data_IF_193790604591
#
_entry.id   IF_193790604591
#
_cell.length_a   1.000
_cell.length_b   1.000
_cell.length_c   1.000
_cell.angle_alpha   90.00
_cell.angle_beta   90.00
_cell.angle_gamma   90.00
#
_symmetry.space_group_name_H-M   'P 1'
#
loop_
_entity.id
_entity.type
_entity.pdbx_description
1 polymer ?
#
# COMPACT_ATOMS: atom_id res chain seq x y z
N UNK A 1 8.25 -44.69 14.50
CA UNK A 1 7.91 -43.26 14.82
C UNK A 1 8.19 -42.51 14.19
N UNK A 2 8.61 -42.31 12.93
CA UNK A 2 8.91 -41.04 12.83
C UNK A 2 7.93 -40.58 11.65
N UNK A 3 7.40 -41.40 11.15
CA UNK A 3 5.70 -40.96 10.31
C UNK A 3 4.93 -40.34 10.94
N UNK A 4 4.59 -40.42 11.83
CA UNK A 4 4.11 -39.73 12.85
C UNK A 4 4.31 -38.01 13.14
N UNK A 5 5.38 -37.77 13.51
CA UNK A 5 6.08 -36.54 13.41
C UNK A 5 5.76 -36.02 12.05
N UNK A 6 6.61 -36.93 11.07
CA UNK A 6 6.18 -35.98 9.75
C UNK A 6 4.63 -35.87 9.22
N UNK A 7 3.78 -36.44 9.42
CA UNK A 7 2.00 -36.20 9.89
C UNK A 7 2.15 -35.22 10.37
N UNK A 8 2.21 -34.64 11.90
CA UNK A 8 2.36 -34.02 12.64
C UNK A 8 3.02 -32.68 12.18
N UNK A 9 3.96 -32.63 11.67
CA UNK A 9 4.24 -31.67 10.68
C UNK A 9 3.69 -30.92 9.89
N UNK A 10 3.42 -31.76 8.81
CA UNK A 10 2.20 -31.29 8.19
C UNK A 10 0.94 -30.95 8.46
N UNK A 11 0.41 -31.62 9.34
CA UNK A 11 -1.17 -30.91 10.01
C UNK A 11 -0.95 -29.64 10.71
N UNK A 12 0.29 -29.25 11.36
CA UNK A 12 0.67 -27.81 11.94
C UNK A 12 0.92 -26.95 10.53
N UNK A 13 1.26 -27.39 9.81
CA UNK A 13 1.79 -26.44 8.51
C UNK A 13 0.66 -25.72 7.73
N UNK A 14 -0.95 -26.84 7.59
CA UNK A 14 -1.90 -26.99 7.56
C UNK A 14 -2.39 -25.55 8.42
N UNK A 15 -2.51 -25.52 9.73
CA UNK A 15 -2.62 -24.85 10.24
C UNK A 15 -2.48 -23.23 10.18
N UNK A 16 -1.27 -23.51 9.75
CA UNK A 16 -0.94 -21.55 9.39
C UNK A 16 -1.53 -20.89 8.72
N UNK A 17 -2.45 -20.42 9.13
CA UNK A 17 -3.17 -19.14 8.53
C UNK A 17 -2.74 -18.01 8.55
N UNK A 18 -2.77 -17.28 7.60
CA UNK A 18 -2.15 -16.14 6.95
C UNK A 18 -2.60 -14.97 7.92
N UNK A 19 -1.04 -13.92 8.11
CA UNK A 19 -1.21 -12.78 8.96
C UNK A 19 -2.93 -12.23 7.74
N UNK A 20 -3.50 -11.35 9.30
CA UNK A 20 -3.83 -10.17 8.84
C UNK A 20 -3.17 -8.63 8.96
N UNK A 21 -3.37 -8.11 7.48
CA UNK A 21 -2.49 -7.07 7.17
C UNK A 21 -3.82 -6.26 7.00
N UNK A 22 -3.11 -5.04 7.37
CA UNK A 22 -4.14 -3.72 7.10
C UNK A 22 -3.44 -2.92 6.13
N UNK A 23 -3.70 -2.35 5.05
CA UNK A 23 -2.54 -1.54 4.45
C UNK A 23 -3.50 -0.10 3.97
N UNK A 24 -2.86 0.68 4.42
CA UNK A 24 -3.09 1.98 4.24
C UNK A 24 -2.66 2.38 2.72
N UNK A 25 -3.37 2.85 1.89
CA UNK A 25 -2.47 3.12 0.40
C UNK A 25 -3.75 4.27 -0.20
N UNK A 26 -3.16 5.63 -0.18
CA UNK A 26 -4.13 6.72 -0.33
C UNK A 26 -3.91 6.88 -2.00
N UNK A 27 -4.83 7.17 -2.62
CA UNK A 27 -4.89 6.93 -4.27
C UNK A 27 -4.62 8.50 -4.40
N UNK A 28 -2.98 8.77 -5.02
CA UNK A 28 -2.13 10.24 -4.71
C UNK A 28 -1.97 9.91 -6.25
N UNK A 29 -0.84 9.16 -6.94
CA UNK A 29 -0.55 9.05 -8.11
C UNK A 29 -0.18 7.83 -8.64
N UNK A 30 -0.36 7.52 -10.09
CA UNK A 30 -0.31 5.97 -10.23
C UNK A 30 0.93 5.06 -9.81
N UNK A 31 2.21 5.77 -9.74
CA UNK A 31 3.49 4.81 -9.12
C UNK A 31 2.97 3.95 -7.95
N UNK A 32 2.30 5.12 -7.08
CA UNK A 32 2.06 4.85 -5.69
C UNK A 32 0.91 3.97 -5.65
N UNK A 33 0.47 4.04 -6.38
CA UNK A 33 -0.94 2.88 -6.55
C UNK A 33 -0.62 1.56 -7.12
N UNK A 34 0.24 1.82 -8.08
CA UNK A 34 0.93 0.65 -8.98
C UNK A 34 2.10 -0.40 -7.62
N UNK A 35 2.83 0.56 -6.74
CA UNK A 35 3.51 -0.32 -5.78
C UNK A 35 2.74 -0.72 -4.78
N UNK A 36 2.44 0.13 -4.68
CA UNK A 36 1.09 -0.79 -3.14
C UNK A 36 0.43 -1.89 -3.92
N UNK A 37 0.41 -1.77 -5.38
CA UNK A 37 -0.21 -2.52 -5.99
C UNK A 37 0.06 -3.88 -5.71
N UNK A 38 1.35 -4.16 -6.37
CA UNK A 38 1.89 -5.34 -6.46
C UNK A 38 2.68 -5.78 -4.88
N UNK A 39 2.46 -5.14 -3.98
CA UNK A 39 2.51 -5.47 -2.50
C UNK A 39 1.50 -6.20 -1.81
N UNK A 40 0.40 -5.56 -2.34
CA UNK A 40 -1.20 -6.16 -2.13
C UNK A 40 -0.64 -7.48 -2.56
N UNK A 41 -0.56 -7.46 -3.81
CA UNK A 41 -0.43 -9.15 -4.62
C UNK A 41 0.22 -10.14 -4.18
N UNK A 42 1.64 -9.99 -4.06
CA UNK A 42 2.26 -10.33 -3.50
C UNK A 42 1.98 -11.41 -1.71
N UNK A 43 1.52 -10.45 -1.23
CA UNK A 43 0.87 -11.01 0.54
C UNK A 43 -0.02 -11.46 0.12
N UNK A 44 -1.01 -11.47 -0.78
CA UNK A 44 -2.34 -12.31 -0.82
C UNK A 44 -1.88 -13.77 -1.77
N UNK A 45 -1.29 -13.93 -2.48
CA UNK A 45 -0.79 -15.16 -3.30
C UNK A 45 0.32 -15.65 -1.81
N UNK A 46 0.56 -14.77 -0.86
CA UNK A 46 1.09 -15.77 -0.06
C UNK A 46 0.22 -16.41 0.86
N UNK A 47 -1.06 -15.98 0.88
CA UNK A 47 -2.28 -16.62 1.78
C UNK A 47 -2.49 -15.87 2.77
N UNK A 48 -2.08 -14.20 2.84
CA UNK A 48 -2.42 -13.30 4.09
C UNK A 48 -3.58 -13.05 3.79
N UNK A 49 -4.26 -12.34 4.63
CA UNK A 49 -5.55 -11.90 4.78
C UNK A 49 -4.93 -9.83 4.83
N UNK A 50 -5.34 -9.61 3.38
CA UNK A 50 -5.21 -8.50 3.17
C UNK A 50 -6.24 -6.96 2.95
N UNK A 51 -6.67 -6.41 4.19
CA UNK A 51 -7.72 -5.61 3.97
C UNK A 51 -6.87 -3.80 3.66
N UNK A 52 -7.28 -3.45 2.89
CA UNK A 52 -6.82 -1.90 2.10
C UNK A 52 -7.72 -0.74 2.60
N UNK A 53 -7.32 0.46 3.56
CA UNK A 53 -7.87 1.03 3.44
C UNK A 53 -7.05 2.34 2.45
N UNK A 54 -8.10 2.76 1.87
CA UNK A 54 -7.65 3.48 0.64
C UNK A 54 -8.28 5.07 0.75
N UNK A 55 -7.57 6.26 0.70
CA UNK A 55 -8.25 8.06 0.66
C UNK A 55 -8.64 8.17 -1.04
N UNK A 56 -9.55 8.74 -1.03
CA UNK A 56 -9.40 8.61 -3.05
C UNK A 56 -9.36 10.00 -3.02
N UNK A 57 -8.01 10.56 -3.25
CA UNK A 57 -7.14 11.76 -2.91
C UNK A 57 -7.34 12.54 -4.61
N UNK A 58 -6.90 11.24 -5.65
CA UNK A 58 -6.63 11.49 -7.32
C UNK A 58 -8.07 10.78 -7.39
N UNK A 59 -8.78 11.44 -8.05
CA UNK A 59 -10.37 10.91 -9.00
C UNK A 59 -10.24 10.41 -10.22
N UNK A 60 -9.09 10.46 -11.03
CA UNK A 60 -8.87 10.14 -11.93
C UNK A 60 -7.87 8.90 -11.75
N UNK A 61 -7.65 7.99 -11.19
CA UNK A 61 -7.29 7.39 -10.45
C UNK A 61 -8.16 5.61 -10.71
N UNK A 62 -7.73 4.75 -11.21
CA UNK A 62 -7.91 3.54 -11.10
C UNK A 62 -8.03 2.91 -10.19
N UNK A 63 -9.21 2.26 -9.61
CA UNK A 63 -8.55 1.10 -8.86
C UNK A 63 -7.39 0.16 -9.36
N UNK A 64 -6.57 0.04 -8.58
CA UNK A 64 -5.35 -0.83 -9.28
C UNK A 64 -5.76 -2.16 -9.19
N UNK A 65 -6.38 -2.78 -8.30
CA UNK A 65 -7.12 -4.31 -8.81
C UNK A 65 -8.72 -4.83 -8.20
N UNK A 66 -9.32 -5.15 -8.91
CA UNK A 66 -10.16 -5.75 -8.68
C UNK A 66 -10.24 -7.22 -7.16
N UNK A 67 -9.77 -7.39 -6.31
CA UNK A 67 -10.00 -8.16 -5.23
C UNK A 67 -10.91 -7.97 -4.44
N UNK A 68 -11.70 -8.84 -4.69
CA UNK A 68 -13.11 -9.12 -4.56
C UNK A 68 -13.49 -8.58 -2.42
N UNK A 69 -13.97 -7.31 -2.24
CA UNK A 69 -14.16 -7.47 -0.77
C UNK A 69 -13.59 -6.93 0.49
N UNK A 70 -12.31 -6.52 0.67
CA UNK A 70 -11.33 -6.33 1.08
C UNK A 70 -10.99 -4.78 0.89
N UNK A 71 -11.89 -3.53 0.14
CA UNK A 71 -11.50 -2.15 -0.01
C UNK A 71 -12.42 -1.59 0.82
N UNK A 72 -11.95 -0.77 1.63
CA UNK A 72 -12.71 0.28 1.99
C UNK A 72 -12.41 2.02 1.47
N UNK A 73 -13.21 2.64 1.28
CA UNK A 73 -12.67 4.02 0.91
C UNK A 73 -13.13 4.52 1.92
N UNK A 74 -12.22 5.97 1.82
CA UNK A 74 -12.21 7.10 2.94
C UNK A 74 -12.14 8.40 2.25
N UNK A 75 -13.04 9.60 2.44
CA UNK A 75 -12.89 10.78 2.03
C UNK A 75 -11.63 11.58 2.63
N UNK A 76 -10.70 11.95 1.61
CA UNK A 76 -9.50 12.77 2.02
C UNK A 76 -9.97 14.15 2.81
N UNK A 77 -8.98 14.56 3.65
CA UNK A 77 -8.98 15.75 4.04
C UNK A 77 -9.13 16.92 3.30
N UNK A 78 -10.18 18.03 2.96
CA UNK A 78 -9.80 18.84 1.69
C UNK A 78 -8.51 19.41 1.76
N UNK A 79 -7.82 19.83 2.40
CA UNK A 79 -6.40 20.33 2.59
C UNK A 79 -5.74 19.21 1.55
N UNK A 80 -5.52 18.23 1.63
CA UNK A 80 -4.96 16.82 0.57
C UNK A 80 -5.32 17.02 -0.70
N UNK A 81 -6.57 16.98 -0.74
CA UNK A 81 -6.89 17.23 -2.53
C UNK A 81 -6.38 18.63 -2.35
N UNK A 82 -6.33 20.06 -2.25
CA UNK A 82 -5.77 20.93 -2.84
C UNK A 82 -4.51 20.80 -2.97
N UNK A 83 -3.27 20.17 -2.17
CA UNK A 83 -2.28 20.58 -2.14
C UNK A 83 -1.87 19.44 -3.05
N UNK A 84 -2.31 17.67 -3.26
CA UNK A 84 -2.46 16.92 -4.94
C UNK A 84 -2.66 17.36 -5.79
N UNK A 85 -3.70 18.39 -6.25
CA UNK A 85 -4.13 18.88 -6.68
C UNK A 85 -3.55 20.40 -7.73
N UNK A 86 -2.31 20.92 -6.76
CA UNK A 86 -1.48 22.04 -7.19
C UNK A 86 -0.28 21.40 -7.83
N UNK A 87 -0.31 21.54 -9.29
CA UNK A 87 0.80 21.24 -9.89
C UNK A 87 1.93 22.45 -10.02
N UNK A 88 1.83 23.35 -9.76
CA UNK A 88 3.20 24.81 -8.96
C UNK A 88 3.88 23.71 -7.61
N UNK A 89 3.09 23.82 -6.71
CA UNK A 89 3.68 23.36 -5.49
C UNK A 89 4.08 21.75 -5.49
N UNK A 90 3.74 20.93 -6.33
CA UNK A 90 4.20 19.98 -6.50
C UNK A 90 5.40 19.84 -7.30
N UNK A 91 5.43 20.88 -8.57
CA UNK A 91 6.77 21.10 -9.43
C UNK A 91 7.87 21.96 -8.33
N UNK A 92 7.35 22.46 -7.57
CA UNK A 92 8.12 22.93 -6.51
C UNK A 92 8.67 22.04 -5.35
N UNK A 93 7.79 21.51 -4.68
CA UNK A 93 8.54 20.12 -3.86
C UNK A 93 9.37 19.19 -4.67
N UNK A 94 8.97 18.95 -5.68
CA UNK A 94 10.40 17.85 -6.63
C UNK A 94 11.69 18.87 -7.18
N UNK A 95 11.63 19.85 -7.29
CA UNK A 95 12.78 20.95 -7.17
C UNK A 95 13.53 21.29 -5.97
N UNK A 96 12.77 20.75 -5.41
CA UNK A 96 13.37 21.25 -3.84
C UNK A 96 14.86 20.46 -3.57
N UNK A 97 15.69 21.14 -3.30
CA UNK A 97 16.96 20.49 -2.43
C UNK A 97 16.52 20.24 -0.59
N UNK A 98 15.75 20.79 -0.40
CA UNK A 98 15.00 20.60 1.52
C UNK A 98 14.39 19.39 1.64
N UNK A 99 14.83 18.71 2.07
CA UNK A 99 13.93 17.65 2.67
C UNK A 99 12.81 18.09 3.47
N UNK A 100 11.75 16.98 3.15
CA UNK A 100 10.29 17.44 3.70
C UNK A 100 10.40 17.70 5.31
N UNK A 101 11.47 17.64 5.93
CA UNK A 101 11.67 17.31 7.20
C UNK A 101 12.53 18.45 7.80
N UNK A 102 13.02 19.85 6.77
CA UNK A 102 13.38 20.78 7.07
C UNK A 102 14.90 20.58 7.10
N UNK A 103 15.70 19.15 6.68
CA UNK A 103 17.06 18.84 6.91
C UNK A 103 17.50 19.43 5.15
N UNK A 104 18.39 20.09 5.02
CA UNK A 104 19.39 20.46 3.84
C UNK A 104 20.57 19.31 3.45
N UNK A 105 20.22 18.57 2.31
CA UNK A 105 21.10 17.73 1.57
C UNK A 105 20.77 16.19 2.02
N UNK A 106 19.76 15.68 1.33
CA UNK A 106 20.24 13.96 0.70
C UNK A 106 20.01 14.67 -0.54
N UNK A 107 21.26 14.61 -1.49
CA UNK A 107 21.36 14.52 -2.80
C UNK A 107 21.07 13.21 -3.29
N UNK A 108 19.65 13.06 -3.40
CA UNK A 108 19.78 11.55 -4.46
C UNK A 108 20.04 11.61 -5.68
N UNK A 109 21.46 11.38 -6.09
CA UNK A 109 21.96 11.13 -7.14
C UNK A 109 21.32 12.04 -8.73
#
# INVERSE_FOLDING_TARGET
MDYFQFIIFFLLSLCSNGYKILLFNPKYRHSHVNFMSQITKILVSAGHEVTIISSNIDDTLKDPYHLPGYIYYTEPHPNMIEVAKDAEHIRTLWKSTEGISGNKNVSII
#
